data_IF_232439839503
#
_entry.id   IF_232439839503
#
_cell.length_a   1.000
_cell.length_b   1.000
_cell.length_c   1.000
_cell.angle_alpha   90.00
_cell.angle_beta   90.00
_cell.angle_gamma   90.00
#
_symmetry.space_group_name_H-M   'P 1'
#
loop_
_entity.id
_entity.type
_entity.pdbx_description
1 polymer ?
#
# COMPACT_ATOMS: atom_id res chain seq x y z
N UNK A 1 -1.57 10.24 2.83
CA UNK A 1 -2.98 9.92 3.13
C UNK A 1 -3.16 9.63 4.55
N UNK A 2 -4.49 10.06 5.22
CA UNK A 2 -4.66 9.61 6.27
C UNK A 2 -6.39 9.48 6.41
N UNK A 3 -6.42 8.39 7.40
CA UNK A 3 -7.47 7.64 7.18
C UNK A 3 -8.61 7.75 8.71
N UNK A 4 -9.44 8.72 8.06
CA UNK A 4 -10.37 9.15 9.52
C UNK A 4 -11.99 8.25 10.37
N UNK A 5 -11.85 7.92 11.31
CA UNK A 5 -13.41 7.15 11.74
C UNK A 5 -14.11 8.39 12.35
N UNK A 6 -15.06 9.31 11.81
CA UNK A 6 -15.40 10.38 12.24
C UNK A 6 -14.23 11.96 12.79
N UNK A 7 -13.93 11.72 13.64
CA UNK A 7 -12.90 13.04 13.75
C UNK A 7 -11.69 12.57 14.28
N UNK A 8 -11.35 11.15 14.71
CA UNK A 8 -10.61 10.59 15.08
C UNK A 8 -9.63 9.82 13.88
N UNK A 9 -8.25 9.93 14.02
CA UNK A 9 -7.32 9.34 13.16
C UNK A 9 -6.99 7.84 13.43
N UNK A 10 -7.19 7.34 12.42
CA UNK A 10 -7.05 5.62 12.72
C UNK A 10 -5.96 5.13 12.05
N UNK A 11 -5.16 5.65 11.05
CA UNK A 11 -4.21 5.28 10.26
C UNK A 11 -3.78 6.57 9.22
N UNK A 12 -2.50 6.17 8.63
CA UNK A 12 -2.02 7.02 7.33
C UNK A 12 -0.95 5.67 6.54
N UNK A 13 -1.16 6.86 5.23
CA UNK A 13 -0.17 5.59 4.26
C UNK A 13 0.48 6.61 4.02
N UNK A 14 2.53 6.24 3.60
CA UNK A 14 2.58 7.17 2.29
C UNK A 14 2.76 6.66 1.21
N UNK A 15 2.58 7.65 0.39
CA UNK A 15 2.35 7.28 -1.24
C UNK A 15 3.35 8.16 -1.83
N UNK A 16 4.11 7.55 -2.92
CA UNK A 16 5.03 8.07 -3.62
C UNK A 16 4.74 7.84 -5.26
N UNK A 17 4.44 8.91 -5.50
CA UNK A 17 4.14 8.86 -7.30
C UNK A 17 5.52 8.11 -8.22
N UNK A 18 5.21 7.55 -8.91
CA UNK A 18 6.04 7.24 -9.89
C UNK A 18 5.55 7.91 -11.21
N UNK A 19 6.74 8.03 -12.17
CA UNK A 19 6.74 8.72 -13.82
C UNK A 19 5.93 7.16 -14.18
N UNK A 20 5.24 7.13 -15.27
CA UNK A 20 4.79 6.01 -16.17
C UNK A 20 3.72 5.53 -15.23
N UNK A 21 2.65 6.23 -14.62
CA UNK A 21 1.39 6.11 -13.69
C UNK A 21 1.38 5.10 -12.91
N UNK A 22 2.40 4.44 -12.61
CA UNK A 22 2.87 4.37 -11.19
C UNK A 22 3.06 4.40 -9.83
N UNK A 23 2.68 3.82 -8.62
CA UNK A 23 2.50 4.53 -6.79
C UNK A 23 3.26 3.61 -6.38
N UNK A 24 3.90 4.26 -5.20
CA UNK A 24 4.43 3.16 -4.19
C UNK A 24 3.41 3.52 -3.04
N UNK A 25 3.39 2.18 -2.24
CA UNK A 25 3.20 2.56 -0.43
C UNK A 25 4.46 2.40 0.37
N UNK A 26 4.83 3.29 0.52
CA UNK A 26 6.28 3.28 1.21
C UNK A 26 5.72 2.93 2.92
N UNK A 27 4.80 3.20 3.21
CA UNK A 27 4.44 3.10 4.90
C UNK A 27 2.55 2.89 4.44
N UNK A 28 2.22 1.88 5.32
CA UNK A 28 0.77 1.97 5.82
C UNK A 28 0.67 1.35 7.29
N UNK A 29 0.16 2.36 7.93
CA UNK A 29 -0.07 2.08 9.85
C UNK A 29 -1.75 2.18 9.84
N UNK A 30 -2.44 1.35 10.34
CA UNK A 30 -3.35 1.60 11.11
C UNK A 30 -3.39 1.21 12.67
N UNK A 31 -3.85 2.31 13.24
CA UNK A 31 -3.63 2.25 15.06
C UNK A 31 -4.20 0.93 15.24
N UNK A 32 -3.75 0.41 16.08
CA UNK A 32 -3.84 -1.18 16.46
C UNK A 32 -4.94 -1.51 17.44
N UNK A 33 -5.80 -0.63 17.61
CA UNK A 33 -6.98 -0.84 18.36
C UNK A 33 -8.01 -1.11 17.56
N UNK A 34 -7.69 -0.53 16.17
CA UNK A 34 -8.58 -0.77 14.84
C UNK A 34 -8.39 -1.66 14.07
N UNK A 35 -7.08 -2.57 13.94
CA UNK A 35 -6.73 -3.37 13.15
C UNK A 35 -7.78 -4.34 13.02
N UNK A 36 -8.40 -4.90 13.96
CA UNK A 36 -9.44 -5.96 14.03
C UNK A 36 -10.90 -5.81 13.17
N UNK A 37 -10.59 -4.70 12.91
CA UNK A 37 -12.09 -4.52 11.93
C UNK A 37 -12.15 -3.92 10.42
N UNK A 38 -10.83 -4.92 9.82
CA UNK A 38 -10.94 -4.77 8.32
C UNK A 38 -10.27 -3.37 8.71
N UNK A 39 -9.87 -2.36 9.64
CA UNK A 39 -9.62 -1.11 8.85
C UNK A 39 -8.28 -1.10 7.55
N UNK A 40 -7.46 -1.58 8.08
CA UNK A 40 -6.31 -2.25 6.75
C UNK A 40 -6.92 -2.57 5.27
N UNK A 41 -7.23 -3.53 5.32
CA UNK A 41 -8.26 -3.47 3.85
C UNK A 41 -9.27 -2.41 3.35
N UNK A 42 -9.85 -1.90 4.21
CA UNK A 42 -10.84 -0.91 3.70
C UNK A 42 -10.20 0.53 3.33
N UNK A 43 -8.68 0.71 4.43
CA UNK A 43 -7.86 2.10 4.01
C UNK A 43 -7.35 1.68 2.46
N UNK A 44 -6.77 0.59 2.48
CA UNK A 44 -5.97 0.16 1.11
C UNK A 44 -6.96 0.14 0.18
N UNK A 45 -8.26 0.19 -0.19
CA UNK A 45 -9.35 -0.25 -1.32
C UNK A 45 -9.64 1.34 -1.34
N UNK A 46 -9.69 2.40 -0.27
CA UNK A 46 -9.70 3.74 -0.66
C UNK A 46 -9.12 4.14 -1.52
N UNK A 47 -7.65 3.65 -0.59
CA UNK A 47 -6.20 4.11 -1.34
C UNK A 47 -6.54 3.96 -2.71
N UNK A 48 -6.42 2.84 -2.99
CA UNK A 48 -6.54 2.25 -4.84
C UNK A 48 -7.43 3.14 -5.46
N UNK A 49 -8.88 2.85 -4.78
CA UNK A 49 -9.70 4.07 -5.61
C UNK A 49 -8.97 5.46 -6.21
N UNK A 50 -8.63 6.08 -5.12
CA UNK A 50 -8.28 7.42 -5.20
C UNK A 50 -7.02 7.54 -6.25
N UNK A 51 -6.21 6.67 -6.39
CA UNK A 51 -5.25 6.66 -7.06
C UNK A 51 -5.44 6.13 -8.52
N UNK A 52 -6.65 4.95 -8.58
CA UNK A 52 -7.19 5.31 -10.03
C UNK A 52 -7.39 6.10 -10.71
N UNK A 53 -8.27 6.81 -9.78
CA UNK A 53 -8.96 8.19 -10.12
C UNK A 53 -8.00 9.67 -10.63
N UNK A 54 -6.77 9.03 -10.18
CA UNK A 54 -5.84 9.99 -10.70
C UNK A 54 -4.81 9.25 -11.70
N UNK A 55 -5.54 8.75 -12.70
CA UNK A 55 -4.96 8.22 -13.15
C UNK A 55 -3.65 6.68 -13.29
N UNK A 56 -3.45 6.36 -12.10
CA UNK A 56 -2.19 5.59 -11.68
C UNK A 56 -2.86 4.16 -11.96
N UNK A 57 -1.80 3.58 -12.73
CA UNK A 57 -2.29 1.98 -13.37
C UNK A 57 -1.98 0.59 -12.65
N UNK A 58 -0.53 1.21 -11.70
CA UNK A 58 -0.20 0.14 -10.63
C UNK A 58 -0.23 0.47 -9.74
N UNK A 59 -0.13 -0.31 -8.28
CA UNK A 59 0.42 0.06 -6.88
C UNK A 59 1.31 -0.97 -6.68
N UNK A 60 2.71 -0.79 -6.02
CA UNK A 60 3.67 -1.40 -6.21
C UNK A 60 3.95 -1.23 -4.46
N UNK A 61 4.12 -2.17 -4.17
CA UNK A 61 5.46 -2.23 -1.93
C UNK A 61 6.12 -3.17 -1.65
N UNK A 62 7.08 -2.95 -0.80
CA UNK A 62 7.75 -4.19 -0.59
C UNK A 62 7.33 -4.46 0.68
N UNK A 63 6.91 -5.66 1.22
CA UNK A 63 6.19 -6.28 1.95
C UNK A 63 6.90 -6.88 3.27
N UNK A 64 6.91 -6.71 4.02
CA UNK A 64 7.68 -7.90 4.83
C UNK A 64 6.74 -9.09 4.86
N UNK A 65 7.34 -10.03 5.59
CA UNK A 65 7.25 -11.49 5.93
C UNK A 65 5.86 -11.49 6.41
N UNK A 66 5.53 -10.58 7.38
CA UNK A 66 4.58 -10.85 8.53
C UNK A 66 2.85 -10.00 8.06
N UNK A 67 3.48 -8.96 6.88
CA UNK A 67 2.59 -8.03 6.06
C UNK A 67 2.20 -8.65 4.51
N UNK A 68 2.63 -9.79 3.89
CA UNK A 68 2.26 -10.63 2.98
C UNK A 68 1.40 -11.37 2.53
N UNK A 69 0.33 -11.45 3.83
CA UNK A 69 -0.81 -12.11 3.91
C UNK A 69 -1.88 -11.27 3.61
N UNK A 70 -1.86 -10.07 4.28
CA UNK A 70 -2.38 -9.44 4.06
C UNK A 70 -2.59 -8.39 2.65
N UNK A 71 -1.18 -8.06 1.83
CA UNK A 71 -1.28 -7.76 0.18
C UNK A 71 -1.99 -9.15 -0.21
N UNK A 72 -1.82 -10.31 0.15
CA UNK A 72 -2.12 -11.36 -1.04
C UNK A 72 -4.01 -11.55 -0.93
N UNK A 73 -4.21 -11.12 0.42
CA UNK A 73 -5.51 -11.40 0.47
C UNK A 73 -6.33 -9.83 0.04
N UNK A 74 -5.68 -8.60 -0.24
CA UNK A 74 -6.16 -7.65 -0.97
C UNK A 74 -5.96 -7.91 -2.28
N UNK A 75 -5.05 -9.19 -2.88
CA UNK A 75 -5.67 -9.06 -4.68
C UNK A 75 -4.09 -8.60 -5.16
N UNK A 76 -3.05 -8.01 -4.32
CA UNK A 76 -1.58 -8.37 -4.63
C UNK A 76 -1.19 -9.74 -4.49
N UNK A 77 0.45 -9.43 -5.79
CA UNK A 77 0.92 -10.66 -6.04
C UNK A 77 2.32 -10.40 -6.34
N UNK A 78 2.92 -11.08 -6.17
CA UNK A 78 4.86 -11.19 -6.01
C UNK A 78 4.81 -10.20 -7.11
N UNK A 79 5.68 -9.13 -7.44
CA UNK A 79 5.58 -7.89 -8.40
C UNK A 79 7.15 -7.30 -8.22
N UNK A 80 8.03 -7.49 -9.74
CA UNK A 80 9.02 -6.71 -9.38
C UNK A 80 8.82 -5.45 -8.76
N UNK A 81 9.63 -5.38 -7.77
CA UNK A 81 9.37 -3.32 -7.09
C UNK A 81 10.22 -2.31 -8.46
N UNK A 82 10.53 -2.75 -9.10
CA UNK A 82 11.70 -1.66 -9.87
C UNK A 82 11.27 0.07 -10.05
N UNK A 83 12.05 0.20 -8.62
CA UNK A 83 12.24 1.69 -7.91
C UNK A 83 12.72 2.54 -9.08
N UNK A 84 12.39 3.62 -9.52
CA UNK A 84 12.75 4.55 -10.30
C UNK A 84 13.89 5.38 -9.78
N UNK A 85 14.23 5.41 -8.26
CA UNK A 85 14.69 5.88 -7.94
C UNK A 85 16.50 4.59 -7.08
N UNK A 86 15.84 3.55 -7.36
CA UNK A 86 17.17 2.21 -7.30
C UNK A 86 17.64 2.67 -6.07
N UNK A 87 16.85 2.96 -4.95
CA UNK A 87 16.79 2.43 -3.63
C UNK A 87 17.28 0.94 -3.00
N UNK A 88 17.89 0.75 -2.46
CA UNK A 88 18.41 -0.39 -1.84
C UNK A 88 17.11 -0.99 -0.79
N UNK A 89 16.68 -1.97 -1.11
CA UNK A 89 15.84 -2.97 -0.55
C UNK A 89 16.13 -3.95 0.08
N UNK A 90 15.72 -3.27 1.74
CA UNK A 90 15.75 -4.96 2.54
C UNK A 90 15.55 -6.16 1.80
N UNK A 91 16.98 -7.11 1.71
CA UNK A 91 17.23 -8.35 1.70
C UNK A 91 15.78 -9.57 2.12
N UNK A 92 14.96 -9.26 2.86
CA UNK A 92 14.27 -9.60 3.62
C UNK A 92 12.74 -9.20 3.01
N UNK A 93 12.83 -8.42 2.65
CA UNK A 93 11.24 -7.49 2.25
C UNK A 93 10.80 -8.50 0.47
N UNK A 94 9.87 -8.51 0.38
CA UNK A 94 8.53 -9.24 -0.99
C UNK A 94 8.11 -8.09 -1.85
N UNK A 95 8.55 -8.17 -3.02
CA UNK A 95 8.10 -6.63 -3.54
C UNK A 95 6.44 -7.43 -4.25
N UNK A 96 5.53 -6.40 -3.65
CA UNK A 96 4.73 -6.99 -4.33
C UNK A 96 3.96 -6.26 -4.77
N UNK A 97 2.50 -6.32 -6.19
CA UNK A 97 1.89 -4.94 -6.60
C UNK A 97 0.82 -5.64 -7.04
N UNK A 98 -0.55 -4.57 -7.53
CA UNK A 98 -1.63 -4.92 -8.40
C UNK A 98 -1.87 -3.59 -9.47
N UNK A 99 -2.31 -4.14 -10.27
CA UNK A 99 -2.53 -3.60 -11.52
C UNK A 99 -4.11 -3.33 -11.05
N UNK A 100 -4.42 -1.98 -11.48
CA UNK A 100 -5.48 -1.23 -10.81
C UNK A 100 -6.87 -1.42 -12.00
#
# INVERSE_FOLDING_TARGET
MVLYQGTEIIGYTHIQFWLDHRAAIRIIVIDEDKRNKNAGSKFLALSEKWLKSLGVKSIHAESRQASLVFYFKNGYTEMPFNDPEDHESDPNDIPVGKIL
#
